data_IF_027557682877
#
_entry.id   IF_027557682877
#
_cell.length_a   1.000
_cell.length_b   1.000
_cell.length_c   1.000
_cell.angle_alpha   90.00
_cell.angle_beta   90.00
_cell.angle_gamma   90.00
#
_symmetry.space_group_name_H-M   'P 1'
#
loop_
_entity.id
_entity.type
_entity.pdbx_description
1 polymer ?
#
# COMPACT_ATOMS: atom_id res chain seq x y z
N UNK A 1 26.87 5.28 0.84
CA UNK A 1 25.88 5.10 0.33
C UNK A 1 26.45 4.12 -1.21
N UNK A 2 25.64 3.32 -1.53
CA UNK A 2 25.91 2.61 -3.04
C UNK A 2 25.22 2.82 -4.15
N UNK A 3 25.21 3.28 -5.52
CA UNK A 3 24.36 3.43 -6.49
C UNK A 3 24.44 2.34 -7.34
N UNK A 4 23.06 2.00 -7.67
CA UNK A 4 22.99 1.07 -8.62
C UNK A 4 21.69 1.30 -9.30
N UNK A 5 22.04 0.73 -10.72
CA UNK A 5 21.01 1.15 -12.08
C UNK A 5 21.00 -0.19 -12.44
N UNK A 6 19.36 0.38 -13.03
CA UNK A 6 18.59 -0.94 -13.76
C UNK A 6 18.38 -0.65 -14.97
N UNK A 7 19.14 0.38 -15.47
CA UNK A 7 18.94 0.77 -16.79
C UNK A 7 19.48 2.16 -17.38
N UNK A 8 20.19 2.71 -18.63
CA UNK A 8 20.71 3.71 -18.98
C UNK A 8 20.16 4.18 -20.42
N UNK A 9 19.98 5.57 -20.22
CA UNK A 9 18.89 6.22 -21.48
C UNK A 9 20.13 7.44 -21.43
N UNK A 10 20.06 7.51 -22.98
CA UNK A 10 20.60 8.73 -24.02
C UNK A 10 19.57 9.95 -23.71
N UNK A 11 18.21 9.29 -23.35
CA UNK A 11 16.81 10.45 -24.03
C UNK A 11 16.86 11.25 -22.65
N UNK A 12 17.09 12.48 -22.39
CA UNK A 12 17.24 13.33 -21.31
C UNK A 12 15.84 13.48 -20.63
N UNK A 13 15.02 13.43 -21.86
CA UNK A 13 13.58 13.71 -21.12
C UNK A 13 12.80 12.50 -20.38
N UNK A 14 13.23 11.15 -20.57
CA UNK A 14 13.22 10.26 -19.94
C UNK A 14 13.43 9.37 -18.93
N UNK A 15 15.18 10.10 -18.86
CA UNK A 15 15.78 9.31 -17.79
C UNK A 15 15.87 10.42 -16.52
N UNK A 16 16.39 9.51 -15.45
CA UNK A 16 16.54 10.02 -14.17
C UNK A 16 17.89 10.41 -13.84
N UNK A 17 18.18 11.61 -14.00
CA UNK A 17 19.55 12.15 -13.58
C UNK A 17 19.73 11.99 -12.22
N UNK A 18 21.34 11.61 -11.80
CA UNK A 18 21.98 11.55 -10.45
C UNK A 18 23.40 12.16 -10.75
N UNK A 19 23.38 13.14 -9.90
CA UNK A 19 24.66 14.25 -9.30
C UNK A 19 25.21 13.41 -7.99
N UNK A 20 26.59 13.27 -7.96
CA UNK A 20 27.27 12.92 -6.27
C UNK A 20 27.47 14.56 -5.46
N UNK A 21 27.19 14.34 -4.71
CA UNK A 21 26.87 15.68 -3.73
C UNK A 21 28.29 15.01 -2.46
N UNK A 22 29.21 16.22 -1.54
CA UNK A 22 29.67 16.15 -0.66
C UNK A 22 28.91 14.69 0.34
N UNK A 23 27.69 15.01 1.06
CA UNK A 23 26.71 13.97 1.79
C UNK A 23 25.96 12.95 1.19
N UNK A 24 25.61 13.07 -0.04
CA UNK A 24 25.36 12.18 -1.04
C UNK A 24 25.12 12.28 -2.21
N UNK A 25 23.66 12.10 -2.99
CA UNK A 25 23.35 12.38 -4.28
C UNK A 25 22.34 13.29 -4.53
N UNK A 26 21.88 14.03 -5.46
CA UNK A 26 21.00 14.77 -5.81
C UNK A 26 20.19 14.22 -7.03
N UNK A 27 19.27 13.77 -6.64
CA UNK A 27 18.23 13.01 -7.49
C UNK A 27 17.27 13.45 -8.14
N UNK A 28 17.48 14.41 -10.07
CA UNK A 28 16.31 15.00 -10.80
C UNK A 28 15.65 13.72 -11.63
N UNK A 29 14.51 14.88 -12.20
CA UNK A 29 13.97 13.84 -12.92
C UNK A 29 12.67 14.82 -13.62
N UNK A 30 12.47 15.14 -15.31
CA UNK A 30 11.93 16.38 -15.34
C UNK A 30 12.61 17.60 -15.40
N UNK A 31 11.80 18.76 -14.27
CA UNK A 31 11.66 19.90 -13.41
C UNK A 31 12.08 19.30 -12.23
N UNK A 32 11.97 18.70 -11.50
CA UNK A 32 11.65 18.12 -10.15
C UNK A 32 13.58 17.91 -9.39
N UNK A 33 13.95 18.08 -8.88
CA UNK A 33 15.27 17.73 -7.67
C UNK A 33 15.14 17.07 -6.89
N UNK A 34 15.67 16.05 -5.65
CA UNK A 34 15.59 15.99 -4.62
C UNK A 34 17.31 15.93 -3.77
N UNK A 35 17.50 16.32 -2.91
CA UNK A 35 18.74 15.85 -2.05
C UNK A 35 18.53 14.55 -1.18
N UNK A 36 19.46 13.22 -1.89
CA UNK A 36 19.51 11.98 -1.16
C UNK A 36 20.43 12.18 -0.18
N UNK A 37 20.60 11.85 1.08
CA UNK A 37 21.74 11.80 1.76
C UNK A 37 21.56 11.34 3.34
N UNK A 38 22.42 11.14 4.02
CA UNK A 38 22.44 10.17 5.57
C UNK A 38 21.04 10.95 6.21
N UNK A 39 20.71 12.11 5.79
CA UNK A 39 19.37 13.04 6.66
C UNK A 39 18.17 12.21 6.35
N UNK A 40 18.15 11.00 5.45
CA UNK A 40 17.11 10.32 5.56
C UNK A 40 16.99 9.14 5.93
N UNK A 41 18.14 8.71 6.38
CA UNK A 41 18.89 7.39 7.16
C UNK A 41 17.34 7.12 8.28
N UNK A 42 17.01 6.19 7.77
CA UNK A 42 15.99 5.02 8.70
C UNK A 42 15.94 3.80 8.80
N UNK A 43 16.75 3.06 9.94
CA UNK A 43 17.24 1.90 9.81
C UNK A 43 16.34 0.70 9.33
N UNK A 44 16.93 -0.32 8.63
CA UNK A 44 16.36 -1.40 8.15
C UNK A 44 14.97 -0.94 7.64
N UNK A 45 14.80 0.09 7.23
CA UNK A 45 13.87 1.02 5.93
C UNK A 45 13.63 0.65 4.41
N UNK A 46 12.96 0.15 3.87
CA UNK A 46 12.73 0.87 2.11
C UNK A 46 11.86 1.62 2.29
N UNK A 47 12.50 2.75 1.65
CA UNK A 47 11.50 3.99 1.29
C UNK A 47 11.40 4.02 -0.99
N UNK A 48 10.91 4.62 -1.14
CA UNK A 48 10.28 5.00 -2.59
C UNK A 48 10.83 6.07 -2.97
N UNK A 49 11.42 6.21 -4.31
CA UNK A 49 11.74 7.69 -4.87
C UNK A 49 10.63 7.59 -5.93
N UNK A 50 9.60 8.56 -5.70
CA UNK A 50 8.18 9.13 -6.11
C UNK A 50 8.55 9.94 -7.32
N UNK A 51 7.73 9.98 -8.49
CA UNK A 51 8.05 11.04 -8.86
C UNK A 51 6.43 11.74 -9.08
N UNK A 52 5.65 12.95 -9.46
CA UNK A 52 4.37 13.07 -10.15
C UNK A 52 4.20 14.83 -9.86
N UNK A 53 3.18 15.33 -9.91
CA UNK A 53 3.05 16.59 -10.12
C UNK A 53 2.12 16.68 -8.77
N UNK A 54 2.14 18.00 -7.70
CA UNK A 54 1.01 19.06 -7.38
C UNK A 54 0.92 19.87 -7.94
N UNK A 55 -0.48 19.95 -8.13
CA UNK A 55 -0.87 20.99 -8.90
C UNK A 55 -0.16 21.41 -10.12
N UNK A 56 0.37 22.17 -10.19
CA UNK A 56 1.18 22.49 -11.81
C UNK A 56 2.86 22.26 -11.64
N UNK A 57 3.32 22.20 -10.18
CA UNK A 57 4.78 21.64 -10.12
C UNK A 57 5.00 20.14 -10.40
N UNK A 58 6.48 19.81 -11.23
CA UNK A 58 6.24 18.39 -11.04
C UNK A 58 7.21 18.52 -9.42
N UNK A 59 7.30 17.18 -9.03
CA UNK A 59 7.52 16.88 -7.60
C UNK A 59 8.02 15.52 -7.73
N UNK A 60 9.40 15.26 -6.45
CA UNK A 60 9.40 14.55 -6.41
C UNK A 60 9.83 14.21 -4.97
N UNK A 61 9.11 12.78 -4.42
CA UNK A 61 9.11 12.62 -3.39
C UNK A 61 10.08 11.37 -2.23
N UNK A 62 10.11 11.10 -1.55
CA UNK A 62 9.98 10.12 -0.59
C UNK A 62 9.02 9.50 0.25
N UNK A 63 8.68 8.28 -0.18
CA UNK A 63 7.72 7.54 0.45
C UNK A 63 8.23 6.37 1.35
N UNK A 64 7.79 6.52 2.44
CA UNK A 64 8.11 5.31 3.64
C UNK A 64 7.67 3.92 3.08
N UNK A 65 8.30 2.82 3.20
CA UNK A 65 7.16 1.84 3.26
C UNK A 65 6.21 1.78 3.86
N UNK A 66 6.16 1.92 5.69
CA UNK A 66 5.66 1.82 6.20
C UNK A 66 3.93 3.23 5.81
N UNK A 67 4.47 4.11 5.19
CA UNK A 67 3.33 4.47 4.82
C UNK A 67 2.87 4.52 3.15
N UNK A 68 3.42 3.86 2.25
CA UNK A 68 3.06 3.31 1.26
C UNK A 68 2.44 2.04 1.14
N UNK A 69 3.66 0.89 1.56
CA UNK A 69 3.25 -0.37 1.35
C UNK A 69 2.59 -0.69 2.74
N UNK A 70 3.07 -0.81 3.92
CA UNK A 70 2.65 -1.06 5.14
C UNK A 70 1.03 -0.46 5.63
N UNK A 71 0.79 0.68 4.99
CA UNK A 71 -0.26 1.47 5.01
C UNK A 71 -1.79 0.63 4.15
N UNK A 72 -2.68 0.99 4.48
CA UNK A 72 -4.21 0.85 3.79
C UNK A 72 -4.08 1.41 2.75
N UNK A 73 -3.89 3.01 2.98
CA UNK A 73 -4.27 4.07 2.47
C UNK A 73 -3.21 4.55 1.55
N UNK A 74 -1.91 3.56 1.06
CA UNK A 74 -0.81 4.15 0.61
C UNK A 74 -1.48 4.50 -0.54
N UNK A 75 -2.12 4.01 -1.41
CA UNK A 75 -2.30 4.96 -3.43
C UNK A 75 -2.74 6.41 -2.67
N UNK A 76 -4.04 6.57 -1.66
CA UNK A 76 -4.30 7.89 -1.37
C UNK A 76 -3.34 8.76 -0.75
N UNK A 77 -2.76 8.13 0.18
CA UNK A 77 -1.46 9.52 0.34
C UNK A 77 -0.41 9.63 -0.26
N UNK A 78 -0.17 8.67 -1.62
CA UNK A 78 0.29 8.87 -3.21
C UNK A 78 -0.69 10.02 -4.00
N UNK A 79 -1.87 10.16 -3.91
CA UNK A 79 -2.52 10.76 -4.96
C UNK A 79 -2.78 12.05 -4.24
N UNK A 80 -2.64 12.36 -2.67
CA UNK A 80 -2.89 13.62 -1.71
C UNK A 80 -1.04 14.43 -2.15
N UNK A 81 -0.48 13.64 -2.23
CA UNK A 81 0.81 13.71 -2.26
C UNK A 81 1.47 14.77 -4.09
N UNK A 82 0.35 13.90 -4.92
CA UNK A 82 0.55 14.09 -6.43
C UNK A 82 1.61 13.00 -6.79
N UNK A 83 2.03 11.81 -6.53
CA UNK A 83 2.58 11.04 -6.93
C UNK A 83 2.32 9.97 -7.41
N UNK A 84 2.86 9.57 -8.47
CA UNK A 84 2.02 8.75 -9.46
C UNK A 84 3.12 7.68 -10.07
N UNK A 85 4.64 8.13 -10.11
CA UNK A 85 5.57 7.41 -10.95
C UNK A 85 6.77 6.55 -9.88
N UNK A 86 7.07 5.53 -10.21
CA UNK A 86 8.40 5.28 -9.19
C UNK A 86 9.94 5.29 -9.83
N UNK A 87 10.60 6.29 -9.73
CA UNK A 87 11.72 6.50 -10.15
C UNK A 87 12.47 5.52 -9.62
N UNK A 88 12.95 5.19 -8.60
CA UNK A 88 14.05 4.12 -7.20
C UNK A 88 13.42 3.53 -6.45
N UNK A 89 14.15 3.21 -5.75
CA UNK A 89 13.84 2.84 -4.52
C UNK A 89 15.14 2.84 -3.56
N UNK A 90 15.14 3.29 -2.06
CA UNK A 90 16.21 3.37 -1.11
C UNK A 90 16.35 2.61 -0.53
N UNK A 91 16.71 1.79 0.00
CA UNK A 91 17.32 0.93 1.17
C UNK A 91 18.38 1.25 2.06
N UNK A 92 17.76 1.18 3.36
CA UNK A 92 19.01 0.89 4.64
C UNK A 92 19.19 0.26 5.34
N UNK A 93 20.38 -0.23 5.10
CA UNK A 93 20.64 -1.09 6.56
C UNK A 93 20.82 -0.93 8.12
N UNK A 94 21.42 -1.41 8.76
CA UNK A 94 21.61 -1.12 9.88
C UNK A 94 22.46 0.03 10.68
N UNK A 95 23.42 0.33 9.46
CA UNK A 95 23.67 2.18 9.57
C UNK A 95 24.04 2.94 8.69
N UNK A 96 23.74 4.16 8.85
CA UNK A 96 23.98 5.30 7.46
C UNK A 96 25.03 4.90 6.77
N UNK A 97 25.62 4.18 6.82
CA UNK A 97 26.83 3.59 6.08
C UNK A 97 26.41 2.68 4.99
N UNK A 98 25.35 2.10 5.25
CA UNK A 98 24.73 0.93 4.84
C UNK A 98 23.68 1.46 3.80
N UNK A 99 23.93 2.26 3.20
CA UNK A 99 22.55 3.39 2.50
C UNK A 99 22.89 2.47 0.75
N UNK A 100 21.44 2.39 0.44
CA UNK A 100 21.63 1.79 -1.07
C UNK A 100 20.53 2.54 -1.89
N UNK A 101 21.11 3.45 -3.16
CA UNK A 101 20.05 3.66 -4.42
C UNK A 101 20.12 3.19 -5.50
N UNK A 102 18.83 2.60 -5.39
CA UNK A 102 18.21 1.66 -6.60
C UNK A 102 17.58 2.66 -7.69
N UNK A 103 18.19 2.84 -8.75
CA UNK A 103 17.67 3.60 -9.19
C UNK A 103 16.99 2.39 -10.71
N UNK A 104 15.39 2.60 -10.89
CA UNK A 104 14.89 1.90 -11.35
C UNK A 104 14.52 2.17 -12.94
N UNK A 105 14.08 3.42 -13.12
CA UNK A 105 13.55 4.04 -14.24
C UNK A 105 15.66 4.02 -15.08
N UNK A 106 15.23 4.80 -16.37
CA UNK A 106 16.48 4.58 -16.71
C UNK A 106 17.16 5.98 -16.74
N UNK A 107 18.30 5.73 -16.86
CA UNK A 107 19.32 6.84 -15.95
C UNK A 107 20.22 7.31 -16.94
N UNK A 108 20.93 8.71 -16.65
CA UNK A 108 21.46 9.70 -17.02
C UNK A 108 22.53 10.08 -15.91
N UNK A 109 23.49 9.09 -15.39
CA UNK A 109 24.45 9.36 -14.54
C UNK A 109 25.63 10.48 -15.08
N UNK A 110 26.08 11.12 -13.90
CA UNK A 110 27.90 12.00 -14.55
C UNK A 110 28.36 11.14 -13.70
N UNK A 111 28.05 10.64 -12.30
CA UNK A 111 28.42 9.64 -11.05
C UNK A 111 28.96 8.34 -11.67
N UNK A 112 30.10 7.83 -11.42
CA UNK A 112 30.37 5.93 -11.31
C UNK A 112 29.71 5.49 -11.09
N UNK A 113 28.95 4.43 -11.20
CA UNK A 113 27.62 3.61 -10.87
C UNK A 113 28.63 2.14 -9.80
N UNK A 114 28.08 1.36 -9.22
CA UNK A 114 28.69 0.39 -8.46
C UNK A 114 28.41 -1.04 -8.79
N UNK A 115 27.36 -0.77 -9.51
CA UNK A 115 26.34 -1.86 -10.03
C UNK A 115 25.47 -1.75 -11.62
N UNK A 116 25.75 -2.46 -12.05
CA UNK A 116 24.44 -2.33 -13.50
C UNK A 116 23.72 -3.24 -13.14
N UNK A 117 23.04 -4.13 -13.24
CA UNK A 117 22.05 -5.10 -13.27
C UNK A 117 20.77 -5.12 -14.17
N UNK A 118 20.40 -6.05 -15.44
CA UNK A 118 19.04 -6.36 -15.75
C UNK A 118 18.43 -7.33 -14.12
N UNK A 119 16.56 -6.77 -14.48
CA UNK A 119 16.11 -7.33 -13.47
C UNK A 119 15.30 -5.95 -12.78
N UNK A 120 14.71 -6.83 -11.24
CA UNK A 120 14.17 -5.95 -10.55
C UNK A 120 14.87 -5.87 -9.19
N UNK A 121 15.02 -4.68 -8.44
CA UNK A 121 15.88 -4.36 -6.96
C UNK A 121 15.52 -5.11 -6.03
N UNK A 122 14.26 -6.16 -6.06
CA UNK A 122 14.49 -7.11 -4.42
C UNK A 122 15.22 -8.53 -5.43
N UNK A 123 15.66 -8.62 -6.35
CA UNK A 123 16.65 -9.74 -7.07
C UNK A 123 17.65 -9.46 -6.35
N UNK A 124 18.62 -8.23 -6.76
CA UNK A 124 19.68 -7.81 -6.30
C UNK A 124 20.18 -7.56 -4.51
N UNK A 125 19.04 -6.47 -4.25
CA UNK A 125 19.43 -6.34 -2.92
C UNK A 125 19.85 -7.16 -2.42
N UNK A 126 19.15 -8.60 -2.19
CA UNK A 126 19.66 -9.41 -0.73
C UNK A 126 21.21 -10.05 -1.10
N UNK A 127 21.90 -9.70 -2.42
CA UNK A 127 23.25 -9.98 -2.34
C UNK A 127 23.77 -9.01 -1.96
N UNK A 128 23.77 -8.31 -1.87
CA UNK A 128 24.27 -6.75 -1.06
C UNK A 128 24.24 -6.25 -0.12
N UNK A 129 22.83 -6.59 0.64
CA UNK A 129 21.90 -6.39 2.32
C UNK A 129 21.48 -7.96 2.56
N UNK A 130 21.84 -9.11 2.70
CA UNK A 130 21.36 -9.97 3.55
C UNK A 130 20.29 -9.99 3.84
N UNK A 131 19.83 -8.52 4.83
CA UNK A 131 18.85 -8.18 5.69
C UNK A 131 17.51 -7.64 4.79
N UNK A 132 17.46 -7.12 3.30
CA UNK A 132 16.86 -6.79 2.51
C UNK A 132 15.85 -7.79 2.18
N UNK A 133 16.00 -8.89 2.31
CA UNK A 133 15.59 -10.28 1.77
C UNK A 133 13.67 -10.10 2.43
N UNK A 134 13.85 -10.07 3.96
CA UNK A 134 12.97 -10.71 4.58
C UNK A 134 11.98 -9.12 4.38
N UNK A 135 12.16 -8.06 4.22
CA UNK A 135 11.56 -6.95 3.44
C UNK A 135 10.61 -7.53 2.14
N UNK A 136 11.23 -7.87 0.84
CA UNK A 136 11.22 -8.52 -0.26
C UNK A 136 9.83 -9.62 -0.29
N UNK A 137 10.17 -9.62 0.88
CA UNK A 137 9.12 -11.33 0.97
C UNK A 137 7.93 -10.66 1.50
N UNK A 138 8.08 -10.05 2.53
CA UNK A 138 6.71 -8.94 3.52
C UNK A 138 5.69 -8.59 2.33
N UNK A 139 6.37 -7.66 1.64
CA UNK A 139 6.31 -7.00 0.70
C UNK A 139 5.17 -7.77 -0.48
N UNK A 140 5.75 -8.98 -0.75
CA UNK A 140 5.35 -9.78 -2.01
C UNK A 140 3.70 -10.28 -0.97
N UNK A 141 3.82 -10.86 -0.06
CA UNK A 141 2.92 -11.15 1.19
C UNK A 141 2.08 -10.14 1.07
N UNK A 142 1.87 -9.36 1.16
CA UNK A 142 1.15 -7.67 1.12
C UNK A 142 0.36 -7.90 -0.44
N UNK A 143 1.30 -7.63 -0.81
CA UNK A 143 0.92 -7.48 -2.25
C UNK A 143 -0.49 -8.61 -2.91
N UNK A 144 -0.10 -9.63 -2.08
CA UNK A 144 -0.93 -10.81 -2.96
C UNK A 144 -2.02 -11.07 -1.52
N UNK A 145 -1.76 -10.43 -0.48
CA UNK A 145 -3.03 -10.35 0.16
C UNK A 145 -3.93 -9.24 -0.46
N UNK A 146 -3.62 -8.18 -0.83
CA UNK A 146 -4.53 -6.37 -1.33
C UNK A 146 -5.07 -7.52 -2.28
N UNK A 147 -4.64 -8.65 -3.31
CA UNK A 147 -5.13 -8.98 -4.37
C UNK A 147 -6.05 -9.38 -4.04
N UNK A 148 -6.56 -10.43 -3.46
CA UNK A 148 -7.02 -11.51 -2.30
C UNK A 148 -8.63 -10.79 -1.87
N UNK A 149 -8.00 -9.60 -1.09
CA UNK A 149 -9.47 -8.36 -0.73
C UNK A 149 -9.60 -7.37 -1.18
N UNK A 150 -10.89 -7.63 -1.92
CA UNK A 150 -11.76 -6.15 -2.55
C UNK A 150 -12.22 -5.41 -1.05
N UNK A 151 -11.64 -4.42 -1.33
CA UNK A 151 -12.59 -3.52 0.13
C UNK A 151 -14.17 -3.22 -0.53
N UNK A 152 -14.15 -3.36 -1.90
CA UNK A 152 -15.98 -3.19 -2.04
C UNK A 152 -16.77 -4.45 -1.43
N UNK A 153 -16.16 -5.42 -1.78
CA UNK A 153 -16.73 -6.81 -1.34
C UNK A 153 -16.87 -6.85 0.21
N UNK A 154 -15.95 -6.27 1.02
CA UNK A 154 -15.74 -5.65 2.55
C UNK A 154 -17.09 -4.79 3.09
N UNK A 155 -17.10 -3.89 2.12
CA UNK A 155 -18.26 -2.97 2.48
C UNK A 155 -19.18 -3.82 1.97
N UNK A 156 -19.41 -4.57 1.02
CA UNK A 156 -21.18 -5.24 0.81
C UNK A 156 -20.93 -6.00 2.64
N UNK A 157 -20.02 -6.57 2.44
CA UNK A 157 -20.26 -7.85 3.95
C UNK A 157 -20.49 -6.75 4.94
N UNK A 158 -19.85 -5.53 5.11
CA UNK A 158 -20.60 -4.89 6.85
C UNK A 158 -21.80 -4.46 6.06
N UNK A 159 -22.37 -4.42 5.16
CA UNK A 159 -24.20 -3.24 4.98
C UNK A 159 -25.15 -4.55 5.25
N UNK A 160 -24.29 -5.49 4.60
CA UNK A 160 -25.44 -7.05 5.01
C UNK A 160 -25.32 -6.84 6.61
N UNK A 161 -24.14 -7.20 7.63
CA UNK A 161 -24.67 -7.06 8.74
C UNK A 161 -25.04 -5.59 9.49
N UNK A 162 -24.87 -5.10 9.05
CA UNK A 162 -25.65 -3.55 9.95
C UNK A 162 -27.22 -3.83 9.73
N UNK A 163 -27.58 -4.53 8.35
CA UNK A 163 -29.13 -4.74 8.14
C UNK A 163 -29.75 -5.85 8.93
N UNK A 164 -29.32 -6.67 9.44
CA UNK A 164 -29.31 -8.02 10.08
C UNK A 164 -28.99 -7.25 11.49
N UNK A 165 -28.70 -6.58 11.83
CA UNK A 165 -28.62 -6.06 13.30
C UNK A 165 -29.66 -5.27 13.37
N UNK A 166 -29.86 -4.44 12.46
CA UNK A 166 -31.27 -3.33 12.46
C UNK A 166 -32.24 -3.88 12.66
N UNK A 167 -32.52 -4.84 11.80
CA UNK A 167 -33.71 -6.19 11.73
C UNK A 167 -33.60 -6.26 13.11
N UNK A 168 -33.19 -7.23 13.92
CA UNK A 168 -33.21 -7.52 15.11
C UNK A 168 -33.29 -6.44 16.06
N UNK A 169 -33.13 -5.12 15.73
CA UNK A 169 -33.13 -4.29 17.07
C UNK A 169 -34.54 -4.08 16.73
N UNK A 170 -35.51 -3.90 15.64
CA UNK A 170 -36.76 -3.57 15.18
C UNK A 170 -37.49 -5.01 16.11
N UNK A 171 -37.25 -6.46 15.84
CA UNK A 171 -37.64 -7.33 16.15
C UNK A 171 -37.12 -7.51 18.00
N UNK A 172 -36.71 -6.96 18.15
CA UNK A 172 -36.48 -6.15 19.72
C UNK A 172 -37.04 -5.32 20.89
N UNK A 173 -37.13 -3.83 19.43
CA UNK A 173 -38.03 -3.28 19.94
C UNK A 173 -39.78 -3.90 20.08
N UNK A 174 -40.43 -4.54 18.91
CA UNK A 174 -41.56 -5.28 19.24
C UNK A 174 -42.21 -5.97 20.71
N UNK A 175 -40.81 -6.19 21.38
CA UNK A 175 -40.78 -7.08 22.49
C UNK A 175 -41.25 -5.98 23.67
N UNK A 176 -40.60 -4.67 23.56
CA UNK A 176 -40.79 -4.00 24.85
C UNK A 176 -42.48 -2.84 24.41
N UNK A 177 -42.84 -3.32 25.83
CA UNK A 177 -44.19 -2.52 26.05
C UNK A 177 -43.90 -1.07 25.51
N UNK A 178 -44.73 -0.39 24.60
CA UNK A 178 -45.36 0.71 24.50
C UNK A 178 -44.43 1.16 23.65
N UNK A 179 -43.72 0.44 22.60
CA UNK A 179 -43.12 -0.03 21.16
C UNK A 179 -43.62 0.78 20.14
N UNK A 180 -45.24 0.82 20.11
CA UNK A 180 -45.80 1.63 18.78
C UNK A 180 -45.05 3.21 19.21
N UNK A 181 -44.69 3.81 20.38
CA UNK A 181 -44.15 5.12 20.73
C UNK A 181 -42.85 5.66 19.97
N UNK A 182 -42.04 4.95 19.43
CA UNK A 182 -40.67 4.51 19.43
C UNK A 182 -40.77 5.17 18.20
N UNK A 183 -41.05 6.14 17.17
CA UNK A 183 -40.99 6.90 16.27
C UNK A 183 -39.96 6.03 15.11
N UNK A 184 -37.98 6.25 16.09
CA UNK A 184 -37.42 5.78 15.04
C UNK A 184 -37.42 3.90 14.45
N UNK A 185 -38.28 3.56 14.96
CA UNK A 185 -38.09 2.25 14.36
C UNK A 185 -38.84 2.02 13.58
N UNK A 186 -40.47 2.76 12.86
CA UNK A 186 -41.14 2.52 11.84
C UNK A 186 -39.78 3.49 10.85
N UNK A 187 -39.35 4.27 10.98
CA UNK A 187 -38.21 4.92 10.28
C UNK A 187 -37.56 3.81 9.59
N UNK A 188 -36.60 3.05 10.68
CA UNK A 188 -35.48 2.00 10.69
C UNK A 188 -35.95 0.95 9.59
N UNK A 189 -37.31 0.50 9.79
CA UNK A 189 -38.37 -0.44 9.33
C UNK A 189 -38.37 0.15 7.55
N UNK A 190 -38.47 1.44 7.39
CA UNK A 190 -39.17 1.45 6.45
C UNK A 190 -37.24 1.54 5.46
N UNK A 191 -36.19 2.20 6.12
CA UNK A 191 -35.22 2.07 4.99
C UNK A 191 -35.06 0.95 4.80
N UNK A 192 -34.75 -0.13 6.16
CA UNK A 192 -34.87 -1.82 5.66
C UNK A 192 -35.24 -2.28 4.26
N UNK A 193 -36.97 -1.95 4.35
CA UNK A 193 -37.70 -2.46 3.09
C UNK A 193 -37.17 -1.97 1.49
N UNK A 194 -36.99 -0.76 1.77
CA UNK A 194 -36.73 0.12 0.62
C UNK A 194 -35.17 -0.45 0.10
N UNK A 195 -34.60 -0.59 0.77
CA UNK A 195 -33.02 -0.02 0.89
C UNK A 195 -31.64 -1.19 0.88
N UNK A 196 -32.19 -2.61 1.82
CA UNK A 196 -31.67 -3.73 2.40
C UNK A 196 -30.70 -4.43 1.11
N UNK A 197 -29.14 -3.98 1.65
CA UNK A 197 -28.61 -5.53 1.20
C UNK A 197 -28.72 -6.50 1.01
N UNK A 198 -29.68 -6.84 1.81
CA UNK A 198 -30.13 -8.23 1.95
C UNK A 198 -31.11 -8.55 1.43
N UNK A 199 -31.99 -7.70 0.41
CA UNK A 199 -33.36 -7.75 -0.43
C UNK A 199 -33.56 -9.58 -1.20
N UNK A 200 -34.42 -10.02 -1.06
CA UNK A 200 -34.64 -11.48 -1.59
C UNK A 200 -33.95 -12.07 -0.65
N UNK A 201 -33.25 -12.18 0.12
CA UNK A 201 -32.81 -13.25 1.12
C UNK A 201 -33.37 -13.64 2.04
N UNK A 202 -33.24 -15.10 2.57
CA UNK A 202 -33.52 -15.44 4.18
C UNK A 202 -32.25 -14.78 4.76
N UNK A 203 -32.98 -14.88 6.58
CA UNK A 203 -31.88 -14.22 7.70
C UNK A 203 -30.55 -15.43 7.28
N UNK A 204 -30.82 -16.67 7.20
CA UNK A 204 -30.05 -17.53 7.26
C UNK A 204 -29.43 -17.93 5.53
N UNK A 205 -29.36 -17.33 4.77
CA UNK A 205 -28.77 -17.21 3.79
C UNK A 205 -28.10 -16.04 3.82
N UNK A 206 -28.27 -15.21 4.32
CA UNK A 206 -27.02 -13.81 4.88
C UNK A 206 -26.45 -14.40 5.89
N UNK A 207 -26.71 -14.73 6.64
CA UNK A 207 -25.95 -15.49 7.66
C UNK A 207 -25.06 -16.04 7.13
N UNK A 208 -25.13 -17.35 6.19
CA UNK A 208 -24.46 -17.96 5.86
C UNK A 208 -23.46 -17.31 4.90
N UNK A 209 -23.90 -16.00 3.81
CA UNK A 209 -23.01 -15.73 3.02
C UNK A 209 -21.84 -14.31 3.82
N UNK A 210 -22.51 -13.98 5.10
CA UNK A 210 -21.62 -13.06 5.87
C UNK A 210 -20.42 -14.29 6.53
N UNK A 211 -20.59 -15.23 6.93
CA UNK A 211 -19.70 -15.97 7.49
C UNK A 211 -18.85 -16.92 6.31
N UNK A 212 -19.02 -17.31 5.11
CA UNK A 212 -18.52 -17.49 4.03
C UNK A 212 -17.67 -16.18 3.93
N UNK A 213 -17.59 -14.92 3.76
CA UNK A 213 -16.62 -14.02 3.25
C UNK A 213 -15.76 -13.70 4.81
N UNK A 214 -16.02 -14.25 6.21
CA UNK A 214 -15.73 -13.85 6.95
C UNK A 214 -14.58 -15.17 7.11
N UNK A 215 -15.08 -16.30 6.50
CA UNK A 215 -14.04 -17.08 6.33
C UNK A 215 -12.84 -17.49 5.72
N UNK A 216 -12.79 -17.15 4.56
CA UNK A 216 -12.02 -16.33 3.38
C UNK A 216 -10.91 -15.63 3.77
N UNK A 217 -11.63 -14.18 4.43
CA UNK A 217 -10.79 -13.51 4.86
C UNK A 217 -9.82 -13.70 6.35
N UNK A 218 -10.09 -14.64 6.51
CA UNK A 218 -9.52 -15.32 7.58
C UNK A 218 -8.34 -16.18 7.46
N UNK A 219 -8.56 -16.93 6.03
CA UNK A 219 -7.84 -17.83 5.44
C UNK A 219 -6.94 -16.95 4.08
N UNK A 220 -7.17 -16.09 3.96
CA UNK A 220 -6.41 -15.05 3.28
C UNK A 220 -5.02 -13.91 4.19
N UNK A 221 -6.12 -14.00 5.72
CA UNK A 221 -4.96 -13.43 6.54
C UNK A 221 -4.18 -14.78 7.46
N UNK A 222 -4.67 -15.62 7.26
CA UNK A 222 -3.47 -17.04 7.58
C UNK A 222 -2.73 -17.09 6.63
N UNK A 223 -2.94 -17.25 5.25
CA UNK A 223 -1.81 -17.37 4.24
C UNK A 223 -1.01 -16.01 4.25
N UNK A 224 -1.23 -14.77 4.68
CA UNK A 224 -0.15 -13.96 4.92
C UNK A 224 0.59 -13.87 5.57
N UNK A 225 0.52 -13.58 6.73
CA UNK A 225 1.48 -14.31 8.03
C UNK A 225 1.98 -15.61 7.89
N UNK A 226 1.64 -16.86 7.44
CA UNK A 226 2.35 -17.35 6.76
C UNK A 226 3.39 -17.55 5.50
N UNK A 227 3.25 -16.57 4.52
CA UNK A 227 3.97 -15.73 3.70
C UNK A 227 5.02 -15.05 4.27
N UNK A 228 4.48 -13.90 5.15
CA UNK A 228 5.42 -13.12 5.82
C UNK A 228 6.22 -13.63 6.40
N UNK A 229 6.09 -14.38 7.41
CA UNK A 229 6.83 -14.86 8.35
C UNK A 229 8.21 -16.05 7.95
N UNK A 230 7.95 -16.34 6.83
CA UNK A 230 8.91 -17.14 6.16
C UNK A 230 8.58 -18.72 6.68
N UNK A 231 7.26 -19.18 6.41
CA UNK A 231 6.95 -20.38 6.75
C UNK A 231 6.50 -21.01 5.93
N UNK A 232 6.88 -20.73 4.62
CA UNK A 232 6.56 -21.35 3.24
C UNK A 232 7.44 -21.03 2.30
#
# INVERSE_FOLDING_TARGET
MKLITFGTSVDESKAVRVEMTADGYTVSFAAASIDIGEHLFKQGELQFLMYGKQYENEVIGIVSQREYVDSRDGLTILAQHGLTDGLGWFYFGDSAKEACLCITKALMAQCPFDVVQPGKPRDVLPGIFPGSDKLGTRNLAKIELLRKINPLDSLASLEKQVDLLSALVIQLAGLVPGHEAIGLVEQVQHIIDDASANAGKTDEQTVASVMSFKTSLRQAQADYFATRDGAV
#
